data_IF_882088131898
#
_entry.id   IF_882088131898
#
_cell.length_a   1.000
_cell.length_b   1.000
_cell.length_c   1.000
_cell.angle_alpha   90.00
_cell.angle_beta   90.00
_cell.angle_gamma   90.00
#
_symmetry.space_group_name_H-M   'P 1'
#
loop_
_entity.id
_entity.type
_entity.pdbx_description
1 polymer ?
#
# COMPACT_ATOMS: atom_id res chain seq x y z
N UNK A 1 -50.97 -22.84 -9.46
CA UNK A 1 -50.64 -21.65 -8.59
C UNK A 1 -49.26 -20.97 -8.57
N UNK A 2 -49.22 -19.77 -8.94
CA UNK A 2 -47.99 -19.28 -10.15
C UNK A 2 -47.81 -17.80 -8.89
N UNK A 3 -46.95 -18.18 -7.78
CA UNK A 3 -46.38 -17.19 -6.94
C UNK A 3 -45.50 -16.54 -7.49
N UNK A 4 -45.32 -15.52 -6.90
CA UNK A 4 -44.24 -14.61 -7.48
C UNK A 4 -43.30 -14.28 -6.71
N UNK A 5 -42.13 -14.54 -7.25
CA UNK A 5 -40.71 -14.06 -6.52
C UNK A 5 -40.22 -12.89 -6.07
N UNK A 6 -40.19 -12.26 -5.92
CA UNK A 6 -39.70 -10.74 -5.32
C UNK A 6 -38.27 -11.07 -4.50
N UNK A 7 -37.34 -10.23 -5.34
CA UNK A 7 -36.13 -9.80 -4.83
C UNK A 7 -35.41 -8.56 -4.67
N UNK A 8 -34.50 -8.20 -4.28
CA UNK A 8 -33.82 -6.69 -4.37
C UNK A 8 -32.67 -7.06 -4.31
N UNK A 9 -32.13 -5.96 -5.01
CA UNK A 9 -30.58 -5.79 -4.96
C UNK A 9 -30.46 -4.70 -4.16
N UNK A 10 -29.70 -4.63 -3.35
CA UNK A 10 -28.35 -3.28 -3.02
C UNK A 10 -27.25 -3.20 -3.10
N UNK A 11 -27.02 -1.78 -3.79
CA UNK A 11 -25.17 -1.77 -3.47
C UNK A 11 -24.91 -0.45 -3.03
N UNK A 12 -23.51 -1.16 -2.11
CA UNK A 12 -23.02 -0.16 -1.35
C UNK A 12 -21.70 0.58 -1.91
N UNK A 13 -21.66 1.84 -1.60
CA UNK A 13 -20.59 2.31 -2.36
C UNK A 13 -19.40 2.77 -1.14
N UNK A 14 -18.41 2.64 -0.78
CA UNK A 14 -17.32 3.47 -0.19
C UNK A 14 -17.09 4.80 -0.81
N UNK A 15 -16.98 5.90 -0.59
CA UNK A 15 -16.90 6.96 -1.04
C UNK A 15 -15.33 7.94 -0.27
N UNK A 16 -14.32 7.59 -0.50
CA UNK A 16 -13.55 7.95 -0.03
C UNK A 16 -12.89 9.90 -0.29
N UNK A 17 -13.19 10.74 0.81
CA UNK A 17 -13.03 11.96 0.05
C UNK A 17 -11.52 12.16 0.06
N UNK A 18 -10.98 12.81 -0.66
CA UNK A 18 -9.72 13.21 -1.16
C UNK A 18 -9.50 14.40 -0.89
N UNK A 19 -8.66 15.23 -0.57
CA UNK A 19 -8.41 16.77 -0.18
C UNK A 19 -8.28 17.25 -1.74
N UNK A 20 -8.19 18.43 -1.88
CA UNK A 20 -8.56 19.34 -3.61
C UNK A 20 -6.68 18.80 -3.86
N UNK A 21 -6.87 18.60 -6.00
CA UNK A 21 -5.54 18.32 -6.21
C UNK A 21 -4.72 19.18 -5.80
N UNK A 22 -4.75 20.66 -5.59
CA UNK A 22 -3.95 21.08 -5.14
C UNK A 22 -3.04 21.38 -3.61
N UNK A 23 -3.81 20.71 -2.68
CA UNK A 23 -3.60 19.64 -1.42
C UNK A 23 -3.24 18.49 -1.65
N UNK A 24 -3.44 17.69 -2.35
CA UNK A 24 -2.71 16.23 -2.36
C UNK A 24 -1.58 16.26 -2.52
N UNK A 25 -0.56 15.94 -1.57
CA UNK A 25 1.06 15.66 -1.66
C UNK A 25 1.30 13.80 -1.55
N UNK A 26 2.44 13.74 -2.27
CA UNK A 26 2.66 12.32 -2.57
C UNK A 26 4.08 12.38 -1.34
N UNK A 27 4.10 11.42 -0.43
CA UNK A 27 5.44 11.63 0.46
C UNK A 27 5.43 10.28 1.54
N UNK A 28 6.55 9.75 1.30
CA UNK A 28 6.61 8.54 2.17
C UNK A 28 8.37 8.35 2.35
N UNK A 29 8.21 7.55 3.67
CA UNK A 29 9.11 7.20 4.05
C UNK A 29 9.20 5.59 4.85
N UNK A 30 10.57 4.91 4.97
CA UNK A 30 10.59 3.47 5.54
C UNK A 30 10.86 3.85 7.15
N UNK A 31 10.50 2.49 7.85
CA UNK A 31 11.55 2.16 9.35
C UNK A 31 11.62 0.62 9.22
N UNK A 32 13.08 0.48 9.69
CA UNK A 32 13.45 -0.25 10.12
C UNK A 32 12.79 -1.71 11.21
N UNK A 33 12.51 -2.54 11.56
CA UNK A 33 11.69 -2.78 12.84
C UNK A 33 12.94 -3.51 13.74
N UNK A 34 13.44 -3.70 14.74
CA UNK A 34 14.12 -3.78 15.58
C UNK A 34 13.91 -5.46 15.65
N UNK A 35 12.94 -6.36 15.62
CA UNK A 35 12.71 -7.89 15.01
C UNK A 35 12.48 -7.95 14.22
N UNK A 36 13.27 -7.45 12.69
CA UNK A 36 13.50 -7.64 11.36
C UNK A 36 12.35 -6.94 10.46
N UNK A 37 12.37 -6.70 10.07
CA UNK A 37 11.48 -6.33 8.66
C UNK A 37 11.64 -4.53 8.49
N UNK A 38 10.93 -4.56 7.33
CA UNK A 38 10.56 -3.09 6.83
C UNK A 38 9.10 -2.62 7.10
N UNK A 39 8.98 -1.55 7.51
CA UNK A 39 7.90 -0.70 7.80
C UNK A 39 7.67 0.40 6.42
N UNK A 40 7.06 0.29 5.76
CA UNK A 40 6.67 1.54 4.73
C UNK A 40 5.54 2.45 5.47
N UNK A 41 5.78 3.98 5.14
CA UNK A 41 4.75 4.80 6.04
C UNK A 41 4.38 6.11 5.12
N UNK A 42 3.23 6.11 4.70
CA UNK A 42 2.92 7.14 3.68
C UNK A 42 2.72 8.34 4.67
N UNK A 43 3.00 9.85 4.30
CA UNK A 43 3.51 11.16 5.59
C UNK A 43 2.93 11.88 4.34
N UNK A 44 2.40 11.73 2.58
CA UNK A 44 1.59 12.99 2.27
C UNK A 44 -0.41 12.91 2.82
N UNK A 45 -1.06 13.34 2.12
CA UNK A 45 -2.51 13.77 2.02
C UNK A 45 -3.25 12.88 1.78
N UNK A 46 -2.45 12.01 0.76
CA UNK A 46 -3.02 10.59 -0.31
C UNK A 46 -1.73 9.52 -0.03
N UNK A 47 -2.71 8.41 -0.29
CA UNK A 47 -1.74 7.27 -0.48
C UNK A 47 -0.47 7.16 -1.92
N UNK A 48 0.73 6.49 -1.12
CA UNK A 48 1.59 6.29 -2.13
C UNK A 48 1.76 4.85 -2.68
N UNK A 49 1.40 5.53 -4.01
CA UNK A 49 1.69 3.79 -4.78
C UNK A 49 3.10 3.29 -4.90
N UNK A 50 3.46 1.66 -4.30
CA UNK A 50 4.28 0.98 -4.94
C UNK A 50 3.94 0.07 -5.67
N UNK A 51 5.04 -0.12 -6.69
CA UNK A 51 5.15 -0.93 -7.84
C UNK A 51 6.59 -1.96 -7.84
N UNK A 52 5.98 -2.76 -8.49
CA UNK A 52 7.31 -3.82 -8.85
C UNK A 52 8.01 -3.97 -7.45
N UNK A 53 7.56 -4.24 -6.58
CA UNK A 53 7.99 -4.44 -5.20
C UNK A 53 8.82 -5.92 -5.36
N UNK A 54 10.47 -6.22 -4.81
CA UNK A 54 10.96 -7.41 -4.76
C UNK A 54 11.66 -7.59 -3.56
N UNK A 55 12.21 -8.53 -3.24
CA UNK A 55 13.35 -8.73 -2.16
C UNK A 55 14.29 -9.30 -2.89
N UNK A 56 15.47 -8.29 -3.13
CA UNK A 56 16.57 -8.74 -4.01
C UNK A 56 17.47 -10.13 -3.21
N UNK A 57 17.94 -10.62 -4.11
CA UNK A 57 18.75 -11.79 -3.76
C UNK A 57 18.09 -12.58 -2.85
N UNK A 58 16.61 -12.82 -3.03
CA UNK A 58 16.09 -13.51 -1.70
C UNK A 58 14.94 -14.43 -2.58
N UNK A 59 14.00 -15.70 -2.78
CA UNK A 59 13.43 -16.35 -3.45
C UNK A 59 11.50 -15.89 -2.24
N UNK A 60 11.86 -14.84 -1.44
CA UNK A 60 10.75 -14.43 -0.96
C UNK A 60 9.68 -13.54 -1.43
N UNK A 61 8.58 -13.93 -1.43
CA UNK A 61 7.73 -12.99 -1.84
C UNK A 61 7.17 -12.22 -1.36
N UNK A 62 6.57 -10.96 -2.11
CA UNK A 62 6.31 -10.01 -1.43
C UNK A 62 5.15 -10.00 -2.73
N UNK A 63 3.99 -9.00 -2.30
CA UNK A 63 3.11 -7.90 -3.07
C UNK A 63 3.76 -7.49 -3.52
N UNK A 64 3.66 -7.62 -5.06
CA UNK A 64 4.23 -6.81 -6.80
C UNK A 64 3.86 -5.29 -6.41
N UNK A 65 2.23 -4.65 -6.02
CA UNK A 65 1.98 -3.59 -5.83
C UNK A 65 1.64 -3.69 -4.53
N UNK A 66 1.41 -2.31 -4.27
CA UNK A 66 1.15 -1.86 -2.54
C UNK A 66 0.77 -0.43 -2.40
N UNK A 67 0.02 -0.03 -2.24
CA UNK A 67 -0.47 1.09 -2.16
C UNK A 67 -0.77 1.59 -0.45
N UNK A 68 0.12 1.75 0.20
CA UNK A 68 0.38 2.86 1.43
C UNK A 68 -1.04 3.88 2.16
N UNK A 69 -1.25 4.10 2.28
CA UNK A 69 -2.21 5.03 2.93
C UNK A 69 -1.76 6.10 4.51
N UNK A 70 -1.93 7.22 4.30
CA UNK A 70 -1.49 7.63 5.45
C UNK A 70 -2.42 7.54 6.61
N UNK A 71 -1.74 7.35 7.93
CA UNK A 71 -2.26 6.74 9.01
C UNK A 71 -2.15 5.03 9.12
N UNK A 72 -2.04 4.68 8.34
CA UNK A 72 -2.06 3.33 7.46
C UNK A 72 -0.23 2.52 7.50
N UNK A 73 0.68 2.08 8.36
CA UNK A 73 1.63 1.92 7.80
C UNK A 73 1.50 0.49 7.36
N UNK A 74 2.35 -0.15 6.21
CA UNK A 74 2.50 -1.31 5.97
C UNK A 74 3.43 -1.95 6.35
N UNK A 75 3.95 -3.02 7.23
CA UNK A 75 4.66 -4.09 8.01
C UNK A 75 4.83 -5.14 6.95
N UNK A 76 5.94 -5.47 6.50
CA UNK A 76 6.63 -6.46 5.82
C UNK A 76 7.62 -7.26 6.79
N UNK A 77 7.14 -7.83 7.71
CA UNK A 77 8.15 -8.94 8.42
C UNK A 77 9.27 -9.73 7.59
N UNK A 78 10.46 -9.72 8.53
CA UNK A 78 11.07 -10.74 8.17
C UNK A 78 11.63 -10.16 6.77
N UNK A 79 11.58 -9.25 6.32
CA UNK A 79 12.55 -8.63 5.06
C UNK A 79 13.47 -7.78 5.25
N UNK A 80 14.78 -7.76 5.31
CA UNK A 80 15.38 -6.95 5.02
C UNK A 80 16.20 -5.94 4.16
N UNK A 81 15.80 -6.17 3.03
CA UNK A 81 15.93 -5.42 1.70
C UNK A 81 15.01 -5.29 1.06
N UNK A 82 14.49 -4.63 0.39
CA UNK A 82 13.03 -4.41 -0.66
C UNK A 82 13.55 -3.15 -1.66
N UNK A 83 13.57 -3.26 -2.81
CA UNK A 83 13.55 -2.12 -4.17
C UNK A 83 12.14 -2.43 -4.80
N UNK A 84 11.89 -1.45 -5.50
CA UNK A 84 10.94 -1.35 -5.60
C UNK A 84 10.43 0.05 -7.13
N UNK A 85 9.30 0.59 -7.42
CA UNK A 85 9.23 2.16 -7.87
C UNK A 85 7.92 2.94 -7.13
N UNK A 86 8.12 3.77 -6.70
CA UNK A 86 7.32 4.61 -5.76
C UNK A 86 7.36 6.22 -6.57
N UNK A 87 6.11 6.19 -6.68
CA UNK A 87 6.18 7.72 -7.91
C UNK A 87 6.53 7.80 -9.50
N UNK A 88 6.86 6.75 -9.65
CA UNK A 88 7.80 6.30 -10.96
C UNK A 88 9.09 6.46 -10.66
N UNK A 89 9.34 6.70 -9.08
CA UNK A 89 11.00 6.67 -8.92
C UNK A 89 11.39 5.27 -8.51
N UNK A 90 12.61 5.39 -8.73
CA UNK A 90 13.57 3.68 -8.18
C UNK A 90 13.72 3.84 -6.78
N UNK A 91 13.56 2.83 -5.48
CA UNK A 91 13.80 2.97 -4.37
C UNK A 91 14.62 1.77 -4.49
N UNK A 92 15.30 1.50 -3.11
CA UNK A 92 16.01 0.30 -2.49
C UNK A 92 16.67 1.03 -1.14
N UNK A 93 15.98 0.06 -0.01
CA UNK A 93 15.63 -0.01 1.30
C UNK A 93 16.42 -1.35 1.35
N UNK A 94 17.54 -1.15 2.51
CA UNK A 94 17.99 -2.05 3.08
C UNK A 94 18.79 -1.70 4.89
N UNK A 95 17.94 -2.61 5.77
CA UNK A 95 18.02 -2.84 7.31
C UNK A 95 18.95 -3.63 7.28
N UNK A 96 19.56 -3.31 8.84
CA UNK A 96 21.00 -4.14 9.47
C UNK A 96 19.92 -5.07 10.34
#
# INVERSE_FOLDING_TARGET
MNVPLIFGVAYGVLLHHLPSRAQQTQHWQYKCLDLGGIQLIAKGTIHNRFDNLQVPNSKQKVVSVQNVYPGTPITLPNIKRLTGQVEREAFAISCS
#
